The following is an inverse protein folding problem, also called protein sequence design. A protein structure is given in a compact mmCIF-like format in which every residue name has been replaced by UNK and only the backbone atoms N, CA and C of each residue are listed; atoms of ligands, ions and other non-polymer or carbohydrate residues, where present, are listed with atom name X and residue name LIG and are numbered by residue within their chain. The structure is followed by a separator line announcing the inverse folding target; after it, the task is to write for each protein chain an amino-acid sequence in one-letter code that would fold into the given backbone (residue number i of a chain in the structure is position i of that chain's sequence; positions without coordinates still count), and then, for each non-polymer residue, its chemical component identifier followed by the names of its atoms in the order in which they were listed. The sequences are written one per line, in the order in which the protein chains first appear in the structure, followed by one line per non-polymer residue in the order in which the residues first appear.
data_IF_616302697854
#
_entry.id   IF_616302697854
#
_cell.length_a   1.000
_cell.length_b   1.000
_cell.length_c   1.000
_cell.angle_alpha   90.00
_cell.angle_beta   90.00
_cell.angle_gamma   90.00
#
_symmetry.space_group_name_H-M   'P 1'
#
loop_
_entity.id
_entity.type
_entity.pdbx_description
1 polymer ?
#
# COMPACT_ATOMS: atom_id res chain seq x y z
N UNK A 1 11.92 -1.84 23.08
CA UNK A 1 11.68 -2.20 21.33
C UNK A 1 9.80 -2.19 21.72
N UNK A 2 9.14 -1.59 20.83
CA UNK A 2 7.49 -1.80 20.64
C UNK A 2 7.75 -2.87 19.71
N UNK A 3 6.51 -4.66 20.13
CA UNK A 3 5.88 -4.99 19.59
C UNK A 3 4.45 -5.01 18.67
N UNK A 4 4.71 -4.41 17.20
CA UNK A 4 3.29 -4.54 16.45
C UNK A 4 2.91 -5.69 16.03
N UNK A 5 3.95 -6.81 16.32
CA UNK A 5 2.92 -7.97 15.14
C UNK A 5 1.83 -8.22 15.44
N UNK A 6 1.39 -8.30 16.64
CA UNK A 6 -0.30 -8.41 17.06
C UNK A 6 -1.44 -7.60 16.51
N UNK A 7 -0.82 -6.28 15.54
CA UNK A 7 -1.66 -5.37 15.01
C UNK A 7 -1.88 -6.00 13.43
N UNK A 8 -2.03 -7.02 13.45
CA UNK A 8 -2.40 -8.42 11.66
C UNK A 8 -3.54 -8.51 11.51
N UNK A 9 -4.92 -7.92 11.56
CA UNK A 9 -5.91 -8.13 11.33
C UNK A 9 -6.47 -6.80 9.89
N UNK A 10 -7.02 -7.48 9.12
CA UNK A 10 -7.90 -6.57 7.87
C UNK A 10 -9.46 -6.70 8.79
N UNK A 11 -9.10 -5.15 9.21
CA UNK A 11 -10.57 -5.05 10.14
C UNK A 11 -11.97 -4.78 9.35
N UNK A 12 -11.78 -3.83 8.22
CA UNK A 12 -13.30 -3.74 7.43
C UNK A 12 -13.05 -3.80 5.97
N UNK A 13 -13.82 -4.23 4.65
CA UNK A 13 -13.68 -4.48 3.67
C UNK A 13 -14.99 -3.54 3.32
N UNK A 14 -15.00 -2.35 2.80
CA UNK A 14 -16.05 -1.34 2.15
C UNK A 14 -15.79 -1.79 0.78
N UNK A 15 -16.55 -2.59 -0.22
CA UNK A 15 -17.47 -3.03 -2.00
C UNK A 15 -18.06 -1.58 -2.29
N UNK A 16 -18.37 -0.91 -1.52
CA UNK A 16 -19.11 0.68 -2.09
C UNK A 16 -17.94 1.58 -2.26
N UNK A 17 -17.36 1.90 -1.31
CA UNK A 17 -16.32 2.87 -1.00
C UNK A 17 -14.84 2.12 -2.16
N UNK A 18 -15.29 1.16 -1.92
CA UNK A 18 -13.52 0.07 -2.53
C UNK A 18 -12.68 0.46 -1.91
N UNK A 19 -12.64 0.00 -0.04
CA UNK A 19 -11.77 0.59 0.36
C UNK A 19 -11.48 -0.62 1.48
N UNK A 20 -10.05 -0.83 2.19
CA UNK A 20 -9.98 -1.61 3.14
C UNK A 20 -9.26 -0.86 4.42
N UNK A 21 -9.81 -1.32 5.35
CA UNK A 21 -9.33 -0.76 6.72
C UNK A 21 -8.43 -1.64 7.61
N UNK A 22 -7.29 -1.77 7.94
CA UNK A 22 -6.25 -3.20 8.33
C UNK A 22 -5.17 -2.37 9.02
N UNK A 23 -4.64 -3.09 9.65
CA UNK A 23 -3.75 -2.89 10.89
C UNK A 23 -2.00 -3.05 10.07
N UNK A 24 -1.10 -2.39 10.37
CA UNK A 24 0.02 -2.11 9.63
C UNK A 24 0.90 -3.64 9.93
N UNK A 25 0.73 -4.58 10.44
CA UNK A 25 1.22 -6.18 10.47
C UNK A 25 0.55 -6.79 9.46
N UNK A 26 -0.09 -6.68 9.19
CA UNK A 26 -1.19 -7.49 7.82
C UNK A 26 0.35 -7.68 6.84
N UNK A 27 0.26 -8.83 6.37
CA UNK A 27 1.46 -9.02 5.23
C UNK A 27 0.61 -8.94 3.96
N UNK A 28 0.84 -8.91 2.94
CA UNK A 28 0.49 -8.48 1.62
C UNK A 28 -0.35 -9.56 1.34
N UNK A 29 0.18 -11.02 1.56
CA UNK A 29 -0.39 -12.01 0.66
C UNK A 29 -2.04 -12.21 1.47
N UNK A 30 -1.75 -11.54 2.52
CA UNK A 30 -3.67 -11.93 3.40
C UNK A 30 -4.10 -10.57 3.12
N UNK A 31 -3.48 -9.46 2.88
CA UNK A 31 -4.32 -8.62 2.51
C UNK A 31 -4.79 -8.81 1.10
N UNK A 32 -4.09 -9.54 0.32
CA UNK A 32 -4.81 -10.02 -1.23
C UNK A 32 -6.01 -10.72 -1.22
N UNK A 33 -5.40 -11.94 0.04
CA UNK A 33 -6.39 -13.12 0.00
C UNK A 33 -7.74 -12.23 0.64
N UNK A 34 -7.62 -11.81 1.65
CA UNK A 34 -9.04 -10.82 2.27
C UNK A 34 -9.51 -10.33 0.99
N UNK A 35 -8.81 -9.56 0.28
CA UNK A 35 -9.92 -8.34 -0.10
C UNK A 35 -9.93 -8.97 -1.81
N UNK A 36 -9.80 -10.23 -1.85
CA UNK A 36 -9.84 -10.76 -3.19
C UNK A 36 -11.32 -11.25 -3.27
N UNK A 37 -12.19 -12.51 -1.87
CA UNK A 37 -12.78 -12.29 -1.64
C UNK A 37 -13.80 -11.31 -1.80
N UNK A 38 -13.96 -10.61 -1.84
CA UNK A 38 -14.95 -9.41 -2.18
C UNK A 38 -14.75 -8.91 -4.01
N UNK A 39 -13.65 -9.68 -4.24
CA UNK A 39 -13.68 -8.82 -6.10
C UNK A 39 -13.02 -7.82 -5.79
N UNK A 40 -11.99 -7.84 -4.86
CA UNK A 40 -11.68 -5.92 -5.13
C UNK A 40 -9.48 -6.81 -5.06
N UNK A 41 -9.10 -5.81 -4.89
CA UNK A 41 -7.70 -5.69 -4.80
C UNK A 41 -6.90 -4.44 -4.48
N UNK A 42 -5.73 -4.90 -3.85
CA UNK A 42 -4.92 -3.50 -3.82
C UNK A 42 -4.36 -2.86 -5.10
N UNK A 43 -4.30 -1.50 -5.42
CA UNK A 43 -3.57 -0.82 -6.17
C UNK A 43 -2.18 -1.54 -6.74
N UNK A 44 -1.17 -1.56 -5.44
CA UNK A 44 0.31 -1.69 -5.97
C UNK A 44 0.38 -2.71 -4.70
N UNK A 45 0.96 -3.83 -5.02
CA UNK A 45 1.08 -5.52 -4.19
C UNK A 45 2.36 -5.66 -4.62
N UNK A 46 3.21 -5.60 -3.28
CA UNK A 46 4.54 -5.71 -3.14
C UNK A 46 4.83 -7.02 -3.35
N UNK A 47 6.11 -7.46 -3.89
CA UNK A 47 6.84 -8.94 -4.51
C UNK A 47 6.85 -9.84 -3.49
N UNK A 48 7.41 -9.87 -2.01
CA UNK A 48 7.67 -10.18 -1.20
C UNK A 48 6.34 -10.34 -0.17
N UNK A 49 5.74 -12.03 -0.29
CA UNK A 49 4.58 -12.00 0.34
C UNK A 49 4.34 -11.39 1.93
N UNK A 50 5.41 -11.35 2.65
CA UNK A 50 5.86 -10.75 4.06
C UNK A 50 5.99 -9.62 4.62
N UNK A 51 5.85 -8.68 3.38
CA UNK A 51 6.13 -7.35 3.60
C UNK A 51 5.02 -6.60 4.02
N UNK A 52 4.53 -5.99 5.04
CA UNK A 52 3.55 -6.00 5.95
C UNK A 52 3.02 -4.80 5.12
N UNK A 53 1.73 -3.98 5.28
CA UNK A 53 0.87 -3.09 5.17
C UNK A 53 2.19 -1.65 5.38
N UNK A 54 1.97 -2.00 7.03
CA UNK A 54 2.91 -0.89 7.51
C UNK A 54 3.77 -0.19 7.07
N UNK A 55 4.94 -1.64 6.89
CA UNK A 55 6.34 -1.55 6.73
C UNK A 55 6.15 -0.92 4.65
N UNK A 56 5.41 -1.26 4.22
CA UNK A 56 5.04 -0.96 2.56
C UNK A 56 4.66 0.98 2.69
N UNK A 57 4.21 1.04 4.19
CA UNK A 57 3.81 2.79 3.35
C UNK A 57 4.76 3.75 3.96
N UNK A 58 5.69 3.12 4.93
CA UNK A 58 6.83 3.55 5.94
C UNK A 58 8.04 3.24 5.34
N UNK A 59 8.09 2.37 4.21
CA UNK A 59 8.77 2.22 3.22
C UNK A 59 8.98 2.60 2.01
N UNK A 60 8.28 3.19 1.48
CA UNK A 60 7.84 3.77 0.24
C UNK A 60 7.64 2.43 -1.04
N UNK A 61 7.00 1.16 -0.63
CA UNK A 61 6.92 -0.05 -1.24
C UNK A 61 6.66 0.33 -2.75
N UNK A 62 7.47 0.01 -3.94
CA UNK A 62 7.30 0.38 -5.12
C UNK A 62 7.26 -0.99 -5.84
N UNK A 63 6.26 -0.89 -7.22
CA UNK A 63 6.22 -2.09 -8.01
C UNK A 63 5.78 -1.84 -9.08
N UNK A 64 5.73 -2.84 -10.33
CA UNK A 64 5.22 -3.11 -11.34
C UNK A 64 3.86 -2.15 -11.86
N UNK A 65 2.91 -2.03 -10.79
CA UNK A 65 1.85 -1.49 -11.45
C UNK A 65 2.05 0.13 -10.35
N UNK A 66 3.09 0.45 -9.72
CA UNK A 66 3.40 2.00 -9.48
C UNK A 66 3.36 2.79 -10.41
N UNK A 67 3.90 2.79 -11.50
CA UNK A 67 4.08 3.61 -13.03
C UNK A 67 2.40 4.25 -12.95
N UNK A 68 1.55 3.38 -12.37
CA UNK A 68 -0.19 4.04 -12.93
C UNK A 68 -0.71 4.32 -11.73
N UNK A 69 -0.29 3.73 -10.15
CA UNK A 69 -1.30 4.14 -9.16
C UNK A 69 0.02 4.83 -8.13
N UNK A 70 1.20 5.47 -8.67
CA UNK A 70 2.28 5.92 -7.50
C UNK A 70 2.57 4.89 -6.66
N UNK A 71 3.66 5.01 -5.72
CA UNK A 71 3.82 4.30 -4.97
C UNK A 71 3.04 3.83 -3.96
N UNK A 72 3.04 2.45 -3.07
CA UNK A 72 2.27 2.52 -2.18
C UNK A 72 1.35 3.02 -0.97
N UNK A 73 2.34 4.02 -0.27
CA UNK A 73 1.49 5.32 -0.02
C UNK A 73 0.89 5.90 -0.59
N UNK A 74 0.75 6.55 -1.88
CA UNK A 74 -0.13 6.70 -3.00
C UNK A 74 -1.94 6.53 -3.32
N UNK A 75 -1.52 5.21 -2.73
CA UNK A 75 -2.56 4.22 -2.70
C UNK A 75 -3.60 4.17 -1.20
N UNK A 76 -2.97 5.06 -0.26
CA UNK A 76 -3.28 4.85 1.26
C UNK A 76 -4.07 5.92 1.42
N UNK A 77 -5.26 6.74 1.65
CA UNK A 77 -6.13 7.30 1.98
C UNK A 77 -6.01 8.29 3.60
N UNK A 78 -5.53 7.53 4.87
CA UNK A 78 -5.51 8.05 5.84
C UNK A 78 -4.99 7.15 6.73
N UNK A 79 -4.05 7.55 7.82
CA UNK A 79 -3.40 6.63 8.46
C UNK A 79 -3.96 7.15 10.25
N UNK A 80 -3.52 6.41 11.09
CA UNK A 80 -3.63 6.46 12.39
C UNK A 80 -2.17 6.23 12.91
N UNK A 81 -1.81 7.04 13.78
CA UNK A 81 -0.66 7.04 14.05
C UNK A 81 -0.51 7.65 15.59
N UNK A 82 0.90 6.75 16.27
CA UNK A 82 0.80 7.15 17.67
C UNK A 82 2.18 8.09 17.68
N UNK A 83 1.96 9.25 18.21
CA UNK A 83 3.11 10.13 18.32
C UNK A 83 4.16 9.98 19.55
N UNK A 84 4.97 10.28 19.29
CA UNK A 84 6.30 10.72 20.63
C UNK A 84 5.85 11.00 22.13
N UNK A 85 5.03 12.07 22.03
CA UNK A 85 4.02 12.47 23.27
C UNK A 85 3.03 11.46 23.55
N UNK A 86 2.60 10.10 22.51
CA UNK A 86 1.58 9.47 23.10
C UNK A 86 0.02 9.49 23.01
N UNK A 87 0.17 11.00 22.07
CA UNK A 87 -0.92 11.39 21.35
C UNK A 87 -1.36 9.89 20.40
N UNK A 88 -2.23 9.64 20.30
CA UNK A 88 -3.24 8.74 18.90
C UNK A 88 -3.93 10.24 17.97
N UNK A 89 -3.39 9.97 16.79
CA UNK A 89 -3.79 11.10 15.71
C UNK A 89 -4.33 10.57 14.32
N UNK A 90 -5.31 10.85 13.22
CA UNK A 90 -5.26 10.13 12.24
C UNK A 90 -4.26 11.42 11.15
N UNK A 91 -4.09 11.04 10.25
CA UNK A 91 -3.48 11.79 9.22
C UNK A 91 -3.93 11.59 7.83
N UNK A 92 -4.19 12.37 7.04
CA UNK A 92 -4.77 12.07 5.64
C UNK A 92 -4.03 13.36 4.56
N UNK A 93 -4.41 13.43 3.53
CA UNK A 93 -4.24 14.48 2.74
C UNK A 93 -4.86 15.34 2.60
N UNK A 94 -5.97 15.53 3.69
CA UNK A 94 -6.92 16.53 4.34
C UNK A 94 -7.07 16.74 5.68
N UNK A 95 -6.10 16.15 6.50
CA UNK A 95 -5.92 16.09 8.06
C UNK A 95 -4.52 15.68 8.45
N UNK A 96 -3.94 17.21 8.48
CA UNK A 96 -2.31 16.62 8.66
C UNK A 96 -1.94 16.45 7.80
N UNK A 97 -1.72 17.45 6.90
CA UNK A 97 -1.07 16.78 5.55
C UNK A 97 0.46 16.69 5.28
N UNK A 98 0.80 17.29 6.57
CA UNK A 98 2.85 17.29 6.66
C UNK A 98 3.04 15.75 7.00
N UNK A 99 1.93 15.74 8.40
CA UNK A 99 2.40 14.36 8.86
C UNK A 99 2.09 12.91 7.63
N UNK A 100 0.88 13.11 7.29
CA UNK A 100 0.76 11.99 6.53
C UNK A 100 2.28 12.14 5.41
N UNK A 101 1.93 13.22 4.82
CA UNK A 101 2.97 12.73 3.64
C UNK A 101 4.67 12.36 4.14
N UNK A 102 4.89 13.09 5.62
CA UNK A 102 6.38 12.70 6.52
C UNK A 102 6.40 11.25 6.78
N UNK A 103 5.19 10.84 6.91
CA UNK A 103 5.22 9.40 7.77
C UNK A 103 5.24 8.33 6.69
N UNK A 104 4.98 8.45 5.55
CA UNK A 104 5.78 7.62 4.45
C UNK A 104 7.44 7.91 4.19
N UNK A 105 7.48 6.57 4.10
CA UNK A 105 9.16 6.22 4.05
C UNK A 105 10.07 6.92 5.20
N UNK A 106 9.43 7.75 6.44
CA UNK A 106 10.24 7.21 7.32
C UNK A 106 10.42 6.23 7.76
N UNK A 107 10.39 5.14 7.75
CA UNK A 107 11.10 4.10 8.07
C UNK A 107 10.06 4.06 9.80
N UNK A 108 9.24 4.73 10.37
CA UNK A 108 8.70 4.69 11.62
C UNK A 108 9.64 5.85 12.96
N UNK A 109 10.36 6.52 12.05
CA UNK A 109 10.76 7.90 12.84
C UNK A 109 10.00 8.90 13.76
N UNK A 110 8.62 9.11 12.52
CA UNK A 110 7.61 10.46 13.51
C UNK A 110 6.93 9.96 14.26
N UNK A 111 6.76 7.86 14.48
CA UNK A 111 5.43 7.19 15.07
C UNK A 111 5.38 6.51 14.81
N UNK A 112 4.40 5.62 15.36
CA UNK A 112 4.17 4.17 15.39
C UNK A 112 2.56 3.97 14.58
N UNK A 113 2.79 3.95 12.95
CA UNK A 113 1.49 3.80 12.44
C UNK A 113 0.36 2.50 12.92
N UNK A 114 -0.53 3.12 13.78
CA UNK A 114 -1.63 1.42 14.32
C UNK A 114 -2.86 1.16 13.13
N UNK A 115 -2.88 2.04 12.00
CA UNK A 115 -3.92 1.75 11.12
C UNK A 115 -4.09 2.68 10.13
N UNK A 116 -4.49 1.69 9.04
CA UNK A 116 -4.32 2.19 7.36
C UNK A 116 -5.46 2.29 6.72
N UNK A 117 -6.26 2.97 6.42
CA UNK A 117 -7.03 2.81 5.41
C UNK A 117 -6.36 2.95 3.51
N UNK A 118 -6.85 2.25 2.49
CA UNK A 118 -6.21 1.73 1.71
C UNK A 118 -7.22 1.69 0.21
N UNK A 119 -7.43 2.39 -0.12
CA UNK A 119 -8.25 1.91 -1.44
C UNK A 119 -8.11 1.14 -2.33
N UNK A 120 -8.79 0.26 -2.93
CA UNK A 120 -8.97 -0.84 -3.65
C UNK A 120 -9.42 -0.53 -5.04
N UNK A 121 -9.48 -1.68 -6.13
CA UNK A 121 -9.51 -1.27 -7.35
C UNK A 121 -10.54 -2.75 -7.67
N UNK A 122 -11.55 -2.96 -8.26
CA UNK A 122 -11.89 -4.17 -9.01
C UNK A 122 -11.23 -4.95 -9.54
N UNK A 123 -11.17 -6.76 -9.05
CA UNK A 123 -10.40 -7.86 -9.37
C UNK A 123 -10.95 -7.99 -10.58
N UNK A 124 -9.93 -8.14 -11.89
CA UNK A 124 -10.33 -9.36 -12.98
C UNK A 124 -10.12 -10.49 -12.59
N UNK A 125 -10.65 -11.30 -13.42
CA UNK A 125 -10.58 -12.84 -13.37
C UNK A 125 -9.30 -13.34 -13.95
N UNK A 126 -8.76 -13.00 -15.33
CA UNK A 126 -7.75 -13.03 -15.85
C UNK A 126 -7.06 -11.86 -16.01
N UNK A 127 -5.94 -11.91 -16.27
CA UNK A 127 -4.62 -10.82 -16.50
C UNK A 127 -4.04 -11.47 -17.94
N UNK A 128 -3.84 -10.74 -19.00
CA UNK A 128 -3.04 -10.80 -20.05
C UNK A 128 -1.77 -10.10 -19.78
N UNK A 129 -0.96 -11.22 -20.19
CA UNK A 129 1.15 -11.42 -20.16
C UNK A 129 1.12 -11.29 -21.63
N UNK A 130 1.98 -9.84 -22.21
CA UNK A 130 2.34 -9.76 -23.04
C UNK A 130 4.19 -9.54 -22.96
N UNK A 131 4.83 -10.65 -23.11
CA UNK A 131 6.92 -10.54 -23.35
C UNK A 131 7.15 -10.29 -24.13
N UNK A 132 7.76 -8.84 -24.08
CA UNK A 132 8.52 -8.33 -25.51
C UNK A 132 9.71 -8.51 -25.26
N UNK A 133 10.98 -9.40 -25.74
CA UNK A 133 11.84 -9.76 -25.93
C UNK A 133 12.45 -8.32 -26.34
N UNK A 134 13.68 -7.66 -26.20
CA UNK A 134 14.74 -6.53 -26.19
C UNK A 134 15.90 -6.81 -26.09
N UNK A 135 17.13 -6.64 -27.04
CA UNK A 135 18.25 -6.46 -26.84
C UNK A 135 19.06 -5.07 -26.58
N UNK A 136 18.72 -4.28 -26.41
CA UNK A 136 19.35 -3.12 -26.30
C UNK A 136 18.66 -2.70 -24.96
N UNK A 137 19.13 -1.45 -24.47
CA UNK A 137 18.11 -0.17 -23.49
C UNK A 137 17.69 0.73 -24.31
N UNK A 138 17.93 1.39 -25.07
CA UNK A 138 17.26 1.53 -26.37
C UNK A 138 16.17 1.83 -26.63
N UNK A 139 16.24 0.17 -27.41
CA UNK A 139 15.16 -0.46 -27.40
C UNK A 139 13.64 -0.48 -26.59
N UNK A 140 14.08 -0.72 -25.66
CA UNK A 140 13.59 -1.30 -24.16
C UNK A 140 12.90 0.14 -23.91
N UNK A 141 13.63 1.28 -23.70
CA UNK A 141 12.82 2.55 -23.84
C UNK A 141 12.00 2.85 -24.62
N UNK A 142 12.31 2.67 -26.05
CA UNK A 142 11.39 2.90 -26.75
C UNK A 142 10.07 2.39 -27.02
N UNK A 143 10.31 1.23 -26.59
CA UNK A 143 9.35 0.14 -25.87
C UNK A 143 8.08 0.06 -24.71
N UNK A 144 8.33 0.85 -24.00
CA UNK A 144 8.01 1.26 -22.66
C UNK A 144 7.48 2.78 -22.83
N UNK A 145 7.93 3.56 -24.09
CA UNK A 145 6.92 4.54 -24.19
C UNK A 145 6.15 4.76 -24.88
N UNK A 146 5.79 3.20 -26.11
CA UNK A 146 4.89 2.93 -26.97
C UNK A 146 3.38 2.22 -26.27
N UNK A 147 3.74 1.81 -25.30
CA UNK A 147 2.67 1.42 -24.18
C UNK A 147 2.03 1.93 -23.68
#
# INVERSE_FOLDING_TARGET
MIDTSHLSHVLNIDTKAQTVLVEPSVPMDRLVEATLEYGLVPPVVMEFPGITVGGGFAGTGGESSSFKHGYFDCTVNWIEIVLADGQIVCASKTERPDLFQGAAGTFGTLGVTTLLELRLLEATTHVELTYHPVFSLSEAVHKLQEA
#
